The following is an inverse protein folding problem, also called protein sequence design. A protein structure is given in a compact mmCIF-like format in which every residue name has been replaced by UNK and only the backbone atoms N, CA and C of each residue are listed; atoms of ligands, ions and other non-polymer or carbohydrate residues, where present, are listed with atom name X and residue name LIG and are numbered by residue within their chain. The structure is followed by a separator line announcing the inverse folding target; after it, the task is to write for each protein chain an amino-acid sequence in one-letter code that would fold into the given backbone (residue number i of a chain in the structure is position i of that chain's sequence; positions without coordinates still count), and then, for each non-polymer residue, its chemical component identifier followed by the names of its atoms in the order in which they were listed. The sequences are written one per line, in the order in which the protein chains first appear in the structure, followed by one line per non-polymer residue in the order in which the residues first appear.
data_IF_289295814764
#
_entry.id   IF_289295814764
#
_cell.length_a   1.000
_cell.length_b   1.000
_cell.length_c   1.000
_cell.angle_alpha   90.00
_cell.angle_beta   90.00
_cell.angle_gamma   90.00
#
_symmetry.space_group_name_H-M   'P 1'
#
loop_
_entity.id
_entity.type
_entity.pdbx_description
1 polymer ?
2 non-polymer ?
3 non-polymer ?
4 water ?
#
# COMPACT_ATOMS: atom_id res chain seq x y z
N UNK A 2 23.74 -12.29 -15.40
CA UNK A 2 24.11 -11.14 -14.54
C UNK A 2 22.84 -10.39 -14.17
N UNK A 3 22.93 -9.63 -13.08
CA UNK A 3 21.97 -8.59 -12.79
C UNK A 3 22.71 -7.35 -12.32
N UNK A 4 22.09 -6.19 -12.52
CA UNK A 4 22.60 -4.95 -11.98
C UNK A 4 21.68 -4.49 -10.86
N UNK A 5 22.21 -4.30 -9.66
CA UNK A 5 21.44 -3.75 -8.53
C UNK A 5 21.86 -2.32 -8.23
N UNK A 6 20.92 -1.40 -8.17
CA UNK A 6 21.16 -0.09 -7.62
C UNK A 6 20.52 -0.02 -6.25
N UNK A 7 21.39 0.01 -5.24
CA UNK A 7 21.02 -0.20 -3.86
C UNK A 7 22.02 0.54 -3.00
N UNK A 8 21.53 1.15 -1.93
CA UNK A 8 22.38 1.91 -1.00
C UNK A 8 23.24 2.99 -1.66
N UNK A 9 22.77 3.53 -2.78
CA UNK A 9 23.50 4.59 -3.49
C UNK A 9 24.55 4.15 -4.52
N UNK A 10 24.87 2.84 -4.60
CA UNK A 10 25.89 2.32 -5.52
C UNK A 10 25.27 1.46 -6.62
N UNK A 11 26.02 1.21 -7.70
CA UNK A 11 25.59 0.27 -8.76
C UNK A 11 26.51 -0.91 -8.67
N UNK A 12 25.92 -2.10 -8.63
CA UNK A 12 26.64 -3.38 -8.58
C UNK A 12 26.26 -4.29 -9.73
N UNK A 13 27.26 -4.99 -10.28
CA UNK A 13 27.03 -6.18 -11.09
C UNK A 13 26.88 -7.30 -10.10
N UNK A 14 25.78 -8.01 -10.19
CA UNK A 14 25.48 -9.03 -9.23
C UNK A 14 25.12 -10.31 -9.95
N UNK A 15 25.53 -11.45 -9.38
CA UNK A 15 25.08 -12.75 -9.85
C UNK A 15 24.03 -13.26 -8.86
N UNK A 16 23.04 -13.99 -9.36
CA UNK A 16 22.04 -14.61 -8.50
C UNK A 16 22.67 -15.27 -7.24
N UNK A 17 23.90 -15.78 -7.36
CA UNK A 17 24.68 -16.27 -6.20
C UNK A 17 25.07 -15.23 -5.16
N UNK A 18 25.00 -13.95 -5.53
CA UNK A 18 25.21 -12.87 -4.59
C UNK A 18 24.02 -12.69 -3.67
N UNK A 19 22.94 -13.42 -3.91
CA UNK A 19 21.81 -13.32 -3.02
C UNK A 19 21.75 -14.54 -2.15
N UNK A 20 21.72 -14.32 -0.83
CA UNK A 20 21.53 -15.38 0.17
C UNK A 20 20.03 -15.42 0.53
N UNK A 21 19.37 -16.54 0.23
CA UNK A 21 17.94 -16.68 0.53
C UNK A 21 17.72 -16.92 2.01
N UNK A 22 16.88 -16.11 2.62
CA UNK A 22 16.58 -16.25 4.04
C UNK A 22 15.18 -16.83 4.23
N UNK A 23 14.51 -17.23 3.16
CA UNK A 23 13.16 -17.80 3.24
C UNK A 23 12.06 -16.99 2.56
N UNK A 24 10.91 -17.63 2.38
CA UNK A 24 9.77 -17.08 1.64
C UNK A 24 8.93 -16.07 2.47
N UNK A 25 8.21 -15.19 1.80
CA UNK A 25 7.33 -14.25 2.49
C UNK A 25 6.01 -14.13 1.76
N UNK A 31 4.26 -12.13 -7.30
CA UNK A 31 3.94 -13.56 -7.17
C UNK A 31 4.65 -14.24 -5.99
N UNK A 32 5.71 -14.97 -6.29
CA UNK A 32 6.51 -15.70 -5.28
C UNK A 32 7.61 -14.78 -4.74
N UNK A 33 7.67 -14.57 -3.41
CA UNK A 33 8.63 -13.64 -2.80
C UNK A 33 9.60 -14.24 -1.75
N UNK A 34 10.88 -13.88 -1.86
CA UNK A 34 11.89 -14.35 -0.96
C UNK A 34 12.53 -13.17 -0.20
N UNK A 35 12.75 -13.33 1.10
CA UNK A 35 13.58 -12.39 1.83
C UNK A 35 14.98 -12.85 1.54
N UNK A 36 15.83 -11.95 1.05
CA UNK A 36 17.18 -12.31 0.65
C UNK A 36 18.16 -11.26 1.11
N UNK A 37 19.37 -11.70 1.41
CA UNK A 37 20.45 -10.82 1.79
C UNK A 37 21.39 -10.69 0.61
N UNK A 38 21.71 -9.45 0.26
CA UNK A 38 22.78 -9.15 -0.65
C UNK A 38 24.17 -9.22 0.03
N UNK A 39 25.01 -10.08 -0.52
CA UNK A 39 26.28 -10.41 0.07
C UNK A 39 27.29 -9.28 -0.10
N UNK A 40 27.17 -8.46 -1.12
CA UNK A 40 28.20 -7.44 -1.32
C UNK A 40 28.07 -6.27 -0.34
N UNK A 41 26.95 -6.23 0.41
CA UNK A 41 26.64 -5.09 1.25
C UNK A 41 25.96 -5.42 2.56
N UNK A 42 25.34 -6.61 2.69
CA UNK A 42 24.47 -6.89 3.84
C UNK A 42 23.05 -6.34 3.84
N UNK A 43 22.66 -5.62 2.79
CA UNK A 43 21.21 -5.23 2.61
C UNK A 43 20.32 -6.47 2.55
N UNK A 44 19.15 -6.41 3.19
CA UNK A 44 18.18 -7.51 3.13
C UNK A 44 17.01 -6.97 2.30
N UNK A 45 16.62 -7.74 1.29
CA UNK A 45 15.70 -7.27 0.27
C UNK A 45 14.58 -8.30 0.05
N UNK A 46 13.53 -7.87 -0.63
CA UNK A 46 12.43 -8.74 -1.07
C UNK A 46 12.68 -9.11 -2.52
N UNK A 47 12.61 -10.37 -2.86
CA UNK A 47 12.96 -10.76 -4.20
C UNK A 47 11.80 -11.51 -4.75
N UNK A 48 11.13 -10.93 -5.74
CA UNK A 48 10.03 -11.58 -6.38
C UNK A 48 10.56 -12.45 -7.51
N UNK A 49 9.99 -13.64 -7.64
CA UNK A 49 10.31 -14.50 -8.79
C UNK A 49 9.18 -14.61 -9.80
N UNK A 50 9.51 -14.34 -11.05
CA UNK A 50 8.65 -14.63 -12.16
C UNK A 50 9.16 -15.81 -12.96
N UNK A 51 8.40 -16.90 -12.92
CA UNK A 51 8.80 -18.14 -13.55
C UNK A 51 8.47 -18.13 -15.03
N UNK A 52 9.42 -18.37 -15.90
CA UNK A 52 9.05 -18.60 -17.32
C UNK A 52 7.85 -19.55 -17.52
N UNK A 53 7.74 -20.58 -16.66
CA UNK A 53 6.74 -21.64 -16.76
C UNK A 53 5.49 -21.30 -15.96
N UNK A 54 5.43 -20.10 -15.38
CA UNK A 54 4.28 -19.72 -14.56
C UNK A 54 2.98 -19.35 -15.30
N UNK A 55 1.94 -19.19 -14.49
CA UNK A 55 0.66 -18.65 -14.94
C UNK A 55 0.87 -17.34 -15.67
N UNK A 56 0.31 -17.22 -16.88
CA UNK A 56 0.58 -16.07 -17.76
C UNK A 56 -0.07 -14.80 -17.26
N UNK A 57 -1.19 -14.95 -16.58
CA UNK A 57 -1.89 -13.84 -15.94
C UNK A 57 -1.15 -13.26 -14.74
N UNK A 58 -0.73 -14.13 -13.82
CA UNK A 58 0.20 -13.74 -12.77
C UNK A 58 1.40 -13.02 -13.44
N UNK A 59 1.95 -13.60 -14.51
CA UNK A 59 3.21 -13.11 -15.00
C UNK A 59 3.07 -11.72 -15.55
N UNK A 60 1.98 -11.49 -16.23
CA UNK A 60 1.71 -10.16 -16.78
C UNK A 60 1.32 -9.13 -15.73
N UNK A 61 0.72 -9.63 -14.66
CA UNK A 61 0.45 -8.78 -13.52
C UNK A 61 1.77 -8.32 -12.91
N UNK A 62 2.66 -9.27 -12.70
CA UNK A 62 3.97 -9.00 -12.14
C UNK A 62 4.73 -8.00 -13.01
N UNK A 63 4.63 -8.18 -14.32
CA UNK A 63 5.34 -7.32 -15.25
C UNK A 63 4.76 -5.91 -15.24
N UNK A 64 3.49 -5.78 -14.90
CA UNK A 64 2.82 -4.47 -14.83
C UNK A 64 3.26 -3.76 -13.55
N UNK A 65 3.22 -4.47 -12.45
CA UNK A 65 3.73 -3.90 -11.22
C UNK A 65 5.17 -3.41 -11.47
N UNK A 66 5.97 -4.25 -12.10
CA UNK A 66 7.35 -3.94 -12.35
C UNK A 66 7.44 -2.68 -13.17
N UNK A 67 6.59 -2.54 -14.19
CA UNK A 67 6.63 -1.42 -15.10
C UNK A 67 6.35 -0.10 -14.36
N UNK A 68 5.34 -0.11 -13.50
CA UNK A 68 5.02 1.06 -12.71
C UNK A 68 6.17 1.38 -11.77
N UNK A 69 6.63 0.35 -11.07
CA UNK A 69 7.66 0.55 -10.06
C UNK A 69 8.96 1.12 -10.63
N UNK A 70 9.42 0.59 -11.77
CA UNK A 70 10.60 1.12 -12.43
C UNK A 70 10.41 2.58 -12.72
N UNK A 71 9.27 2.91 -13.30
CA UNK A 71 8.93 4.28 -13.62
C UNK A 71 8.69 5.18 -12.40
N UNK A 72 8.65 4.60 -11.18
CA UNK A 72 8.41 5.38 -9.96
C UNK A 72 9.65 5.50 -9.03
N UNK A 73 10.83 5.35 -9.61
CA UNK A 73 12.10 5.57 -8.90
C UNK A 73 12.18 6.93 -8.21
N UNK A 74 11.59 7.96 -8.83
CA UNK A 74 11.60 9.30 -8.21
C UNK A 74 10.56 9.52 -7.10
N UNK A 75 9.64 8.57 -6.86
CA UNK A 75 8.68 8.72 -5.75
C UNK A 75 9.14 8.03 -4.45
N UNK A 76 9.33 8.80 -3.40
CA UNK A 76 9.75 8.06 -2.21
C UNK A 76 8.62 7.38 -1.45
N UNK A 77 7.37 7.50 -1.91
CA UNK A 77 6.21 6.87 -1.23
C UNK A 77 5.82 5.57 -1.92
N UNK A 78 6.53 5.25 -2.98
CA UNK A 78 6.33 4.01 -3.65
C UNK A 78 7.56 3.19 -3.54
N UNK A 79 7.33 1.93 -3.21
CA UNK A 79 8.35 0.90 -2.99
C UNK A 79 9.31 0.81 -4.18
N UNK A 80 10.61 0.77 -3.88
CA UNK A 80 11.63 0.94 -4.94
C UNK A 80 12.16 -0.41 -5.44
N UNK A 81 12.52 -0.47 -6.73
CA UNK A 81 13.09 -1.66 -7.31
C UNK A 81 14.57 -1.36 -7.54
N UNK A 82 15.43 -2.25 -7.04
CA UNK A 82 16.86 -2.09 -7.06
C UNK A 82 17.41 -2.66 -8.35
N UNK A 83 16.75 -3.67 -8.89
CA UNK A 83 17.25 -4.28 -10.10
C UNK A 83 16.53 -5.58 -10.32
N UNK A 84 16.91 -6.21 -11.42
CA UNK A 84 16.32 -7.44 -11.89
C UNK A 84 17.42 -8.38 -12.30
N UNK A 85 17.16 -9.69 -12.18
CA UNK A 85 18.01 -10.71 -12.78
C UNK A 85 17.20 -11.55 -13.76
N UNK A 86 17.65 -11.63 -15.01
CA UNK A 86 16.96 -12.49 -16.00
C UNK A 86 17.81 -13.75 -16.24
N UNK A 87 17.31 -14.93 -15.90
CA UNK A 87 18.02 -16.18 -16.28
C UNK A 87 17.24 -16.75 -17.45
N UNK A 88 17.65 -17.91 -17.96
CA UNK A 88 16.87 -18.59 -19.02
C UNK A 88 15.44 -18.96 -18.60
N UNK A 89 15.25 -19.27 -17.32
CA UNK A 89 13.91 -19.73 -16.91
C UNK A 89 13.17 -18.78 -15.95
N UNK A 90 13.83 -17.72 -15.47
CA UNK A 90 13.27 -16.92 -14.39
C UNK A 90 13.74 -15.53 -14.48
N UNK A 91 12.89 -14.65 -13.96
CA UNK A 91 13.23 -13.29 -13.66
C UNK A 91 13.13 -13.11 -12.14
N UNK A 92 14.21 -12.63 -11.54
CA UNK A 92 14.19 -12.20 -10.17
C UNK A 92 14.17 -10.69 -10.01
N UNK A 93 13.27 -10.20 -9.18
CA UNK A 93 13.08 -8.76 -9.06
C UNK A 93 13.36 -8.27 -7.68
N UNK A 94 14.44 -7.48 -7.56
CA UNK A 94 14.91 -7.00 -6.23
C UNK A 94 14.15 -5.75 -5.80
N UNK A 95 13.47 -5.84 -4.67
CA UNK A 95 12.58 -4.85 -4.21
C UNK A 95 12.96 -4.41 -2.80
N UNK A 96 12.66 -3.15 -2.54
CA UNK A 96 12.79 -2.60 -1.22
C UNK A 96 11.95 -3.44 -0.21
N UNK A 97 12.63 -3.92 0.84
CA UNK A 97 11.96 -4.71 1.89
C UNK A 97 11.40 -3.76 2.95
N UNK A 98 10.13 -3.96 3.30
CA UNK A 98 9.53 -3.13 4.34
C UNK A 98 9.35 -3.99 5.58
N UNK A 99 8.94 -3.40 6.69
CA UNK A 99 8.77 -4.15 7.93
C UNK A 99 7.53 -5.02 7.91
N UNK A 100 6.40 -4.42 7.53
CA UNK A 100 5.12 -5.12 7.53
C UNK A 100 4.11 -4.26 6.80
N UNK A 101 2.91 -4.80 6.57
CA UNK A 101 1.83 -3.96 6.03
C UNK A 101 0.81 -3.55 7.06
N UNK A 102 -0.07 -2.68 6.62
CA UNK A 102 -1.05 -2.08 7.51
C UNK A 102 -2.05 -3.16 7.94
N UNK A 103 -2.34 -4.06 7.01
CA UNK A 103 -3.20 -5.21 7.31
C UNK A 103 -2.62 -6.08 8.42
N UNK A 104 -1.34 -6.41 8.34
CA UNK A 104 -0.67 -7.24 9.40
C UNK A 104 -0.59 -6.55 10.75
N UNK A 105 -0.45 -5.23 10.72
CA UNK A 105 -0.47 -4.40 11.94
C UNK A 105 -1.85 -4.40 12.59
N UNK A 106 -2.92 -4.26 11.82
CA UNK A 106 -4.24 -4.43 12.38
C UNK A 106 -4.36 -5.78 13.10
N UNK A 107 -3.96 -6.86 12.44
CA UNK A 107 -4.06 -8.21 12.98
C UNK A 107 -3.26 -8.39 14.25
N UNK A 108 -2.08 -7.80 14.32
CA UNK A 108 -1.23 -7.96 15.51
C UNK A 108 -1.79 -7.18 16.66
N UNK A 109 -2.21 -5.94 16.37
CA UNK A 109 -2.74 -4.99 17.36
C UNK A 109 -4.09 -5.39 17.96
N UNK A 110 -4.74 -6.37 17.36
CA UNK A 110 -6.06 -6.72 17.80
C UNK A 110 -6.94 -5.50 17.85
N UNK A 111 -6.71 -4.51 16.97
CA UNK A 111 -7.58 -3.33 16.94
C UNK A 111 -6.99 -2.08 16.32
N UNK A 112 -7.49 -0.91 16.73
CA UNK A 112 -7.21 0.42 16.21
C UNK A 112 -5.74 0.73 16.05
N UNK A 113 -5.32 1.24 14.89
CA UNK A 113 -4.03 1.98 14.79
C UNK A 113 -4.34 3.39 15.18
N UNK A 114 -3.45 4.06 15.93
CA UNK A 114 -3.75 5.42 16.42
C UNK A 114 -3.81 6.44 15.31
N UNK A 115 -4.64 7.47 15.51
CA UNK A 115 -4.89 8.41 14.44
C UNK A 115 -3.60 9.04 13.87
N UNK A 116 -2.59 9.23 14.71
CA UNK A 116 -1.37 9.98 14.30
C UNK A 116 -0.56 9.18 13.31
N UNK A 117 -0.69 7.86 13.39
CA UNK A 117 -0.06 6.95 12.47
C UNK A 117 -0.87 6.93 11.18
N UNK A 118 -2.22 6.79 11.31
CA UNK A 118 -3.09 6.91 10.13
C UNK A 118 -2.88 8.24 9.37
N UNK A 119 -2.62 9.31 10.12
CA UNK A 119 -2.19 10.57 9.52
C UNK A 119 -0.96 10.55 8.64
N UNK A 120 0.13 10.08 9.18
CA UNK A 120 1.34 9.92 8.41
C UNK A 120 1.14 8.99 7.21
N UNK A 121 0.41 7.88 7.44
CA UNK A 121 0.12 6.92 6.40
C UNK A 121 -0.69 7.56 5.29
N UNK A 122 -1.63 8.39 5.69
CA UNK A 122 -2.50 9.03 4.74
C UNK A 122 -1.75 10.03 3.88
N UNK A 123 -0.91 10.83 4.51
CA UNK A 123 -0.05 11.70 3.72
C UNK A 123 0.67 10.94 2.60
N UNK A 124 1.36 9.85 2.99
CA UNK A 124 2.23 9.10 2.11
C UNK A 124 1.43 8.44 0.97
N UNK A 125 0.31 7.84 1.31
CA UNK A 125 -0.42 7.13 0.29
C UNK A 125 -1.06 8.08 -0.68
N UNK A 126 -1.63 9.19 -0.19
CA UNK A 126 -2.24 10.12 -1.12
C UNK A 126 -1.17 10.65 -2.08
N UNK A 127 0.02 10.94 -1.58
CA UNK A 127 1.09 11.42 -2.43
C UNK A 127 1.53 10.40 -3.47
N UNK A 128 1.61 9.13 -3.07
CA UNK A 128 2.00 8.08 -4.03
C UNK A 128 0.92 8.05 -5.10
N UNK A 129 -0.34 8.03 -4.66
CA UNK A 129 -1.40 7.99 -5.60
C UNK A 129 -1.34 9.23 -6.49
N UNK A 130 -1.11 10.40 -5.90
CA UNK A 130 -1.13 11.63 -6.70
C UNK A 130 0.01 11.62 -7.73
N UNK A 131 1.19 11.29 -7.26
CA UNK A 131 2.31 11.15 -8.12
C UNK A 131 2.02 10.26 -9.35
N UNK A 132 1.35 9.13 -9.18
CA UNK A 132 1.26 8.28 -10.33
C UNK A 132 0.12 8.67 -11.27
N UNK A 133 -0.92 9.30 -10.74
CA UNK A 133 -1.84 10.02 -11.57
C UNK A 133 -1.12 11.17 -12.33
N UNK A 134 -0.59 12.16 -11.64
CA UNK A 134 0.10 13.26 -12.31
C UNK A 134 1.17 12.86 -13.32
N UNK A 135 2.18 12.12 -12.89
CA UNK A 135 3.40 11.95 -13.70
C UNK A 135 3.32 10.80 -14.67
N UNK A 136 2.44 9.84 -14.43
CA UNK A 136 2.33 8.67 -15.31
C UNK A 136 0.92 8.33 -15.76
N UNK A 137 -0.07 9.14 -15.46
CA UNK A 137 -1.48 8.81 -15.71
C UNK A 137 -1.95 7.46 -15.19
N UNK A 138 -1.39 6.98 -14.08
CA UNK A 138 -1.75 5.66 -13.56
C UNK A 138 -2.68 5.78 -12.35
N UNK A 139 -3.68 4.92 -12.37
CA UNK A 139 -4.57 4.66 -11.25
C UNK A 139 -4.12 3.33 -10.68
N UNK A 140 -4.23 3.15 -9.37
CA UNK A 140 -3.70 1.93 -8.70
C UNK A 140 -4.72 0.79 -8.81
N UNK A 141 -6.00 1.12 -8.61
CA UNK A 141 -7.11 0.19 -8.73
C UNK A 141 -7.19 -0.92 -7.64
N UNK A 142 -6.32 -0.89 -6.66
CA UNK A 142 -6.39 -1.92 -5.63
C UNK A 142 -5.87 -1.43 -4.30
N UNK A 143 -6.30 -0.21 -3.93
CA UNK A 143 -5.87 0.36 -2.67
C UNK A 143 -6.60 -0.34 -1.48
N UNK A 144 -5.81 -0.93 -0.59
CA UNK A 144 -6.30 -1.63 0.61
C UNK A 144 -5.16 -1.77 1.61
N UNK A 145 -5.45 -2.20 2.85
CA UNK A 145 -4.34 -2.20 3.86
C UNK A 145 -3.15 -3.15 3.58
N UNK A 146 -3.35 -4.21 2.79
CA UNK A 146 -2.26 -5.14 2.48
C UNK A 146 -1.22 -4.50 1.56
N UNK A 147 -1.64 -3.46 0.83
CA UNK A 147 -0.74 -2.72 -0.06
C UNK A 147 -0.14 -1.47 0.53
N UNK A 148 -0.38 -1.23 1.83
CA UNK A 148 0.20 -0.08 2.49
C UNK A 148 1.27 -0.62 3.40
N UNK A 149 2.54 -0.25 3.17
CA UNK A 149 3.66 -0.87 3.90
C UNK A 149 4.32 0.11 4.79
N UNK A 150 4.87 -0.40 5.89
CA UNK A 150 5.60 0.36 6.90
C UNK A 150 6.87 -0.35 7.31
N UNK A 151 7.80 0.47 7.78
CA UNK A 151 9.11 -0.07 8.16
C UNK A 151 9.60 0.55 9.49
N UNK A 152 10.70 -0.02 9.97
CA UNK A 152 11.34 0.32 11.23
C UNK A 152 11.82 1.75 11.29
N UNK A 153 11.99 2.36 10.12
CA UNK A 153 12.47 3.70 9.98
C UNK A 153 11.31 4.67 9.85
N UNK A 154 10.13 4.17 10.23
CA UNK A 154 8.90 4.94 10.17
C UNK A 154 8.48 5.33 8.75
N UNK A 155 9.04 4.69 7.73
CA UNK A 155 8.60 4.98 6.37
C UNK A 155 7.34 4.19 6.04
N UNK A 156 6.46 4.85 5.31
CA UNK A 156 5.21 4.31 4.85
C UNK A 156 5.20 4.46 3.36
N UNK A 157 4.94 3.34 2.67
CA UNK A 157 4.95 3.32 1.21
C UNK A 157 3.85 2.47 0.61
N UNK A 158 3.54 2.77 -0.65
CA UNK A 158 2.57 2.03 -1.40
C UNK A 158 3.29 0.89 -2.16
N UNK A 159 2.59 -0.24 -2.30
CA UNK A 159 3.11 -1.38 -3.08
C UNK A 159 2.08 -1.93 -4.04
N UNK A 160 2.54 -2.76 -4.98
CA UNK A 160 1.69 -3.65 -5.85
C UNK A 160 0.69 -3.03 -6.86
N UNK A 161 1.21 -2.76 -8.06
CA UNK A 161 0.47 -2.11 -9.14
C UNK A 161 0.21 -3.06 -10.30
N UNK A 162 0.15 -4.36 -9.99
CA UNK A 162 -0.11 -5.39 -10.97
C UNK A 162 -1.43 -5.25 -11.73
N UNK A 163 -2.48 -4.68 -11.10
CA UNK A 163 -3.74 -4.38 -11.83
C UNK A 163 -3.92 -2.88 -12.11
N UNK A 164 -2.89 -2.06 -11.83
CA UNK A 164 -2.82 -0.69 -12.32
C UNK A 164 -2.87 -0.67 -13.84
N UNK A 178 -10.14 -6.00 -9.21
CA UNK A 178 -9.55 -5.47 -7.98
C UNK A 178 -10.44 -5.62 -6.74
N UNK A 179 -9.91 -6.31 -5.72
CA UNK A 179 -10.63 -6.57 -4.46
C UNK A 179 -11.99 -5.85 -4.24
N UNK A 180 -13.05 -6.66 -4.35
CA UNK A 180 -14.45 -6.27 -4.10
C UNK A 180 -14.69 -5.46 -2.84
N UNK A 181 -14.03 -5.85 -1.76
CA UNK A 181 -14.22 -5.20 -0.47
C UNK A 181 -14.01 -3.65 -0.47
N UNK A 182 -13.04 -3.19 -1.24
CA UNK A 182 -12.64 -1.80 -1.28
C UNK A 182 -13.07 -1.11 -2.57
N UNK A 183 -13.96 -1.74 -3.33
CA UNK A 183 -14.44 -1.12 -4.56
C UNK A 183 -15.40 0.02 -4.34
N UNK A 184 -15.17 1.07 -5.14
CA UNK A 184 -15.94 2.29 -5.07
C UNK A 184 -17.22 2.04 -5.81
N UNK A 185 -18.30 2.75 -5.41
CA UNK A 185 -19.68 2.63 -5.97
C UNK A 185 -19.76 2.75 -7.48
N UNK A 186 -18.96 3.67 -8.06
CA UNK A 186 -19.00 3.95 -9.49
C UNK A 186 -18.28 2.87 -10.29
N UNK A 187 -17.45 2.09 -9.59
CA UNK A 187 -16.74 0.94 -10.15
C UNK A 187 -17.67 -0.29 -10.18
N UNK A 188 -18.57 -0.37 -9.19
CA UNK A 188 -19.59 -1.41 -9.10
C UNK A 188 -20.73 -1.06 -10.05
N UNK A 189 -21.06 0.23 -10.13
CA UNK A 189 -22.15 0.70 -10.98
C UNK A 189 -21.90 2.10 -11.60
N UNK A 190 -21.23 2.15 -12.79
CA UNK A 190 -20.89 3.42 -13.47
C UNK A 190 -22.02 4.12 -14.25
N UNK A 191 -22.23 5.44 -14.02
CA UNK A 191 -22.92 6.30 -15.00
C UNK A 191 -22.13 6.47 -16.32
N UNK A 201 -10.55 8.54 -9.52
CA UNK A 201 -11.02 8.73 -8.12
C UNK A 201 -11.70 7.59 -7.36
N UNK A 202 -11.82 6.41 -7.92
CA UNK A 202 -12.28 5.23 -7.16
C UNK A 202 -11.25 4.81 -6.06
N UNK A 203 -9.97 5.00 -6.39
CA UNK A 203 -8.88 4.89 -5.42
C UNK A 203 -9.09 5.68 -4.14
N UNK A 204 -9.66 6.88 -4.24
CA UNK A 204 -9.89 7.70 -3.03
C UNK A 204 -10.94 7.04 -2.13
N UNK A 205 -11.98 6.47 -2.73
CA UNK A 205 -12.94 5.67 -1.96
C UNK A 205 -12.24 4.55 -1.16
N UNK A 206 -11.41 3.79 -1.85
CA UNK A 206 -10.78 2.58 -1.29
C UNK A 206 -9.89 2.99 -0.11
N UNK A 207 -9.11 4.05 -0.28
CA UNK A 207 -8.45 4.71 0.81
C UNK A 207 -9.40 5.03 1.96
N UNK A 208 -10.54 5.64 1.69
CA UNK A 208 -11.46 5.95 2.77
C UNK A 208 -11.80 4.71 3.56
N UNK A 209 -12.03 3.62 2.82
CA UNK A 209 -12.49 2.39 3.44
C UNK A 209 -11.41 1.77 4.29
N UNK A 210 -10.18 1.85 3.80
CA UNK A 210 -9.04 1.30 4.52
C UNK A 210 -8.88 2.05 5.84
N UNK A 211 -9.02 3.37 5.80
CA UNK A 211 -8.75 4.17 6.94
C UNK A 211 -9.77 3.80 7.99
N UNK A 212 -11.04 3.66 7.60
CA UNK A 212 -12.07 3.34 8.61
C UNK A 212 -11.75 1.96 9.19
N UNK A 213 -11.39 1.05 8.31
CA UNK A 213 -11.00 -0.25 8.75
C UNK A 213 -9.87 -0.17 9.83
N UNK A 214 -8.82 0.60 9.53
CA UNK A 214 -7.67 0.63 10.37
C UNK A 214 -7.85 1.49 11.62
N UNK A 215 -8.59 2.60 11.52
CA UNK A 215 -8.89 3.41 12.70
C UNK A 215 -9.80 2.71 13.74
N UNK A 216 -10.74 1.88 13.29
CA UNK A 216 -11.70 1.25 14.24
C UNK A 216 -11.29 -0.15 14.56
N UNK A 217 -10.33 -0.70 13.82
CA UNK A 217 -9.99 -2.11 13.90
C UNK A 217 -10.95 -3.09 13.22
N UNK A 218 -11.96 -2.59 12.52
CA UNK A 218 -12.93 -3.47 11.90
C UNK A 218 -13.26 -3.02 10.49
N UNK A 219 -13.19 -3.97 9.56
CA UNK A 219 -13.57 -3.67 8.21
C UNK A 219 -15.05 -3.32 8.32
N UNK A 220 -15.44 -2.14 7.83
CA UNK A 220 -16.76 -1.57 8.08
C UNK A 220 -17.98 -2.34 7.57
N UNK A 221 -17.84 -3.12 6.52
CA UNK A 221 -18.97 -3.91 6.06
C UNK A 221 -18.89 -5.31 6.64
N UNK A 222 -19.82 -5.55 7.55
CA UNK A 222 -19.69 -6.64 8.51
C UNK A 222 -20.36 -7.88 8.00
N UNK A 223 -19.67 -8.98 8.23
CA UNK A 223 -20.20 -10.32 8.08
C UNK A 223 -20.63 -10.68 6.67
N UNK A 224 -19.89 -10.14 5.71
CA UNK A 224 -20.09 -10.44 4.33
C UNK A 224 -19.42 -11.75 4.09
N UNK A 225 -20.11 -12.67 3.44
CA UNK A 225 -19.52 -13.94 3.13
C UNK A 225 -19.00 -14.02 1.72
N UNK A 226 -19.44 -13.14 0.82
CA UNK A 226 -18.93 -13.16 -0.52
C UNK A 226 -18.60 -11.77 -1.01
N UNK A 227 -17.87 -11.73 -2.13
CA UNK A 227 -17.55 -10.46 -2.78
C UNK A 227 -18.83 -9.71 -3.12
N UNK A 228 -19.75 -10.38 -3.79
CA UNK A 228 -20.93 -9.65 -4.25
C UNK A 228 -21.70 -9.12 -3.04
N UNK A 229 -21.74 -9.84 -1.92
CA UNK A 229 -22.43 -9.29 -0.76
C UNK A 229 -21.79 -7.97 -0.29
N UNK A 230 -20.46 -7.85 -0.33
CA UNK A 230 -19.84 -6.56 0.04
C UNK A 230 -20.23 -5.48 -0.95
N UNK A 231 -20.24 -5.80 -2.25
CA UNK A 231 -20.63 -4.84 -3.28
C UNK A 231 -22.05 -4.28 -3.08
N UNK A 232 -22.95 -5.17 -2.68
CA UNK A 232 -24.31 -4.87 -2.31
C UNK A 232 -24.43 -3.89 -1.13
N UNK A 233 -23.66 -4.15 -0.09
CA UNK A 233 -23.59 -3.22 1.03
C UNK A 233 -22.95 -1.86 0.69
N UNK A 234 -21.86 -1.86 -0.06
CA UNK A 234 -21.33 -0.59 -0.53
C UNK A 234 -22.45 0.30 -1.07
N UNK A 235 -23.29 -0.24 -1.96
CA UNK A 235 -24.29 0.53 -2.65
C UNK A 235 -25.55 0.80 -1.81
N UNK A 236 -25.98 -0.16 -1.03
CA UNK A 236 -27.26 0.03 -0.30
C UNK A 236 -27.05 0.74 0.99
N UNK A 237 -25.91 0.49 1.66
CA UNK A 237 -25.68 1.13 2.96
C UNK A 237 -25.11 2.55 2.81
N UNK A 238 -25.33 3.33 3.86
CA UNK A 238 -24.71 4.64 4.05
C UNK A 238 -23.22 4.49 4.07
N UNK A 239 -22.49 5.53 3.68
CA UNK A 239 -21.03 5.46 3.79
C UNK A 239 -20.63 5.10 5.22
N UNK A 240 -19.70 4.17 5.38
CA UNK A 240 -19.33 3.72 6.71
C UNK A 240 -18.34 4.70 7.38
N UNK A 241 -18.86 5.80 7.94
CA UNK A 241 -18.03 6.87 8.47
C UNK A 241 -17.32 6.45 9.76
N UNK A 242 -16.33 7.25 10.16
CA UNK A 242 -15.69 7.03 11.46
C UNK A 242 -16.75 7.20 12.55
N UNK A 243 -16.77 6.29 13.54
CA UNK A 243 -17.73 6.41 14.62
C UNK A 243 -17.47 7.63 15.45
N UNK A 244 -18.51 8.39 15.74
CA UNK A 244 -18.42 9.61 16.56
C UNK A 244 -18.00 9.37 18.00
N UNK A 245 -18.26 8.17 18.50
CA UNK A 245 -17.90 7.86 19.88
C UNK A 245 -16.44 7.50 20.07
N UNK A 246 -15.60 7.58 19.05
CA UNK A 246 -14.19 7.23 19.24
C UNK A 246 -13.31 8.45 19.45
N UNK A 247 -13.89 9.65 19.41
CA UNK A 247 -13.11 10.89 19.68
C UNK A 247 -12.01 11.17 18.65
N UNK A 248 -12.21 10.72 17.41
CA UNK A 248 -11.30 11.10 16.35
C UNK A 248 -11.36 12.62 16.12
N UNK A 249 -10.25 13.21 15.68
CA UNK A 249 -10.29 14.61 15.36
C UNK A 249 -11.38 14.87 14.26
N UNK A 250 -11.90 16.11 14.23
CA UNK A 250 -12.88 16.50 13.21
C UNK A 250 -12.23 16.44 11.84
N UNK A 251 -10.98 16.87 11.77
CA UNK A 251 -10.11 16.78 10.59
C UNK A 251 -10.28 15.40 9.95
N UNK A 252 -9.92 14.38 10.73
CA UNK A 252 -9.88 13.01 10.30
C UNK A 252 -11.27 12.54 9.85
N UNK A 253 -12.28 12.81 10.66
CA UNK A 253 -13.65 12.46 10.32
C UNK A 253 -14.14 13.07 9.02
N UNK A 254 -13.73 14.30 8.77
CA UNK A 254 -14.12 15.01 7.54
C UNK A 254 -13.37 14.46 6.31
N UNK A 255 -12.10 14.11 6.52
CA UNK A 255 -11.29 13.47 5.45
C UNK A 255 -11.96 12.19 5.00
N UNK A 256 -12.28 11.35 5.96
CA UNK A 256 -13.02 10.13 5.63
C UNK A 256 -14.34 10.45 4.96
N UNK A 257 -15.06 11.44 5.48
CA UNK A 257 -16.42 11.68 4.91
C UNK A 257 -16.26 12.14 3.46
N UNK A 258 -15.23 12.93 3.19
CA UNK A 258 -14.95 13.34 1.81
C UNK A 258 -14.59 12.17 0.91
N UNK A 259 -13.70 11.29 1.36
CA UNK A 259 -13.33 10.08 0.62
C UNK A 259 -14.50 9.16 0.38
N UNK A 260 -15.40 9.07 1.34
CA UNK A 260 -16.55 8.13 1.29
C UNK A 260 -17.86 8.81 0.77
N UNK A 261 -17.66 9.81 -0.07
CA UNK A 261 -18.70 10.42 -0.86
C UNK A 261 -19.02 9.45 -2.00
N UNK A 262 -20.22 8.89 -1.94
CA UNK A 262 -20.59 7.82 -2.87
C UNK A 262 -20.67 8.29 -4.32
N UNK A 263 -21.23 9.48 -4.51
CA UNK A 263 -21.25 10.12 -5.83
C UNK A 263 -19.83 10.55 -6.19
N UNK A 264 -19.18 9.80 -7.06
CA UNK A 264 -17.77 10.11 -7.43
C UNK A 264 -17.52 11.52 -7.99
N UNK A 265 -18.51 12.09 -8.69
CA UNK A 265 -18.39 13.44 -9.25
C UNK A 265 -18.33 14.49 -8.15
N UNK A 266 -18.97 14.21 -7.03
CA UNK A 266 -18.81 15.02 -5.82
C UNK A 266 -17.58 14.65 -4.90
N UNK A 267 -16.85 13.56 -5.19
CA UNK A 267 -15.74 13.10 -4.32
C UNK A 267 -14.50 13.86 -4.76
N UNK A 268 -13.67 14.33 -3.81
CA UNK A 268 -12.57 15.23 -4.16
C UNK A 268 -11.41 14.66 -4.96
N UNK A 269 -10.71 15.54 -5.68
CA UNK A 269 -9.47 15.23 -6.43
C UNK A 269 -8.24 15.14 -5.51
N UNK A 270 -7.17 14.47 -5.96
CA UNK A 270 -5.98 14.45 -5.13
C UNK A 270 -5.54 15.87 -4.81
N UNK A 271 -5.50 16.77 -5.78
CA UNK A 271 -5.02 18.12 -5.43
C UNK A 271 -5.88 18.88 -4.42
N UNK A 272 -7.16 18.56 -4.34
CA UNK A 272 -8.02 19.07 -3.28
C UNK A 272 -7.65 18.37 -1.97
N UNK A 273 -7.60 17.06 -2.01
CA UNK A 273 -7.26 16.28 -0.84
C UNK A 273 -5.90 16.65 -0.24
N UNK A 274 -4.92 17.03 -1.05
CA UNK A 274 -3.63 17.42 -0.54
C UNK A 274 -3.68 18.63 0.37
N UNK A 275 -4.73 19.44 0.23
CA UNK A 275 -4.85 20.59 1.09
C UNK A 275 -5.86 20.37 2.18
N UNK A 276 -6.46 19.19 2.24
CA UNK A 276 -7.35 18.91 3.37
C UNK A 276 -6.57 19.09 4.68
N UNK A 277 -7.26 19.52 5.73
CA UNK A 277 -6.57 19.84 6.98
C UNK A 277 -5.93 18.62 7.57
N UNK A 278 -6.59 17.45 7.39
CA UNK A 278 -6.05 16.19 7.95
C UNK A 278 -4.68 15.89 7.37
N UNK A 279 -4.58 16.06 6.07
CA UNK A 279 -3.30 15.80 5.44
C UNK A 279 -2.33 16.91 5.79
N UNK A 280 -2.81 18.14 5.84
CA UNK A 280 -1.90 19.23 6.03
C UNK A 280 -1.29 19.19 7.43
N UNK A 281 -2.11 18.85 8.43
CA UNK A 281 -1.62 18.77 9.84
C UNK A 281 -0.59 17.66 9.98
N UNK A 282 -0.90 16.43 9.55
CA UNK A 282 0.00 15.31 9.80
C UNK A 282 1.22 15.41 8.87
N UNK A 283 1.10 16.18 7.81
CA UNK A 283 2.24 16.48 6.99
C UNK A 283 3.26 17.35 7.73
N UNK A 284 2.80 18.34 8.47
CA UNK A 284 3.72 19.25 9.14
C UNK A 284 3.97 18.85 10.58
N UNK A 285 3.21 17.88 11.08
CA UNK A 285 3.33 17.40 12.46
C UNK A 285 4.42 16.35 12.62
N UNK A 286 5.06 16.34 13.78
CA UNK A 286 6.16 15.44 14.11
C UNK A 286 5.59 14.23 14.80
N UNK A 287 5.68 13.07 14.15
CA UNK A 287 5.10 11.82 14.67
C UNK A 287 6.16 10.75 14.61
N UNK A 288 6.51 10.16 15.76
CA UNK A 288 7.51 9.10 15.80
C UNK A 288 6.90 7.75 15.40
N UNK A 289 6.75 7.62 14.10
CA UNK A 289 6.14 6.43 13.53
C UNK A 289 7.06 5.25 13.73
N UNK A 290 8.37 5.51 13.64
CA UNK A 290 9.37 4.46 13.82
C UNK A 290 9.36 3.85 15.21
N UNK A 291 9.33 4.68 16.27
CA UNK A 291 9.33 4.14 17.66
C UNK A 291 8.05 3.38 17.95
N UNK A 292 6.95 3.85 17.36
CA UNK A 292 5.63 3.25 17.53
C UNK A 292 5.62 1.91 16.85
N UNK A 293 6.22 1.89 15.67
CA UNK A 293 6.28 0.69 14.90
C UNK A 293 7.17 -0.31 15.62
N UNK A 294 8.35 0.13 16.04
CA UNK A 294 9.36 -0.77 16.69
C UNK A 294 8.75 -1.39 17.96
N UNK A 295 8.00 -0.56 18.68
CA UNK A 295 7.45 -0.97 19.96
C UNK A 295 6.26 -1.91 19.79
N UNK A 296 5.42 -1.64 18.80
CA UNK A 296 4.31 -2.53 18.49
C UNK A 296 4.79 -3.85 17.88
N UNK A 297 5.81 -3.78 17.06
CA UNK A 297 6.35 -5.02 16.50
C UNK A 297 6.96 -5.88 17.60
N UNK A 298 7.50 -5.24 18.64
CA UNK A 298 8.14 -5.94 19.74
C UNK A 298 7.10 -6.60 20.61
N UNK A 299 6.09 -5.81 20.99
CA UNK A 299 5.07 -6.23 21.94
C UNK A 299 4.01 -7.22 21.43
N UNK A 300 4.12 -7.67 20.18
CA UNK A 300 3.11 -8.57 19.57
C UNK A 300 3.81 -9.72 18.86
N UNK A 301 2.99 -10.68 18.40
CA UNK A 301 3.46 -11.86 17.64
C UNK A 301 2.68 -11.97 16.32
N UNK A 302 3.24 -12.69 15.34
CA UNK A 302 2.58 -12.95 14.05
C UNK A 302 2.25 -11.65 13.31
X LIG B 1 2.52 -8.06 2.07
X LIG B 1 2.25 -8.32 3.24
X LIG B 1 0.80 -8.63 3.52
X LIG B 1 0.28 -7.66 4.55
X LIG B 1 3.18 -8.29 4.23
X LIG B 1 4.49 -7.87 4.13
X LIG B 1 5.12 -7.41 2.95
X LIG B 1 6.48 -7.03 2.94
X LIG B 1 7.21 -7.08 4.13
X LIG B 1 6.60 -7.57 5.28
X LIG B 1 5.26 -7.96 5.28
X LIG B 1 7.17 -6.50 1.72
X LIG B 1 8.28 -5.73 1.79
X LIG B 1 8.68 -5.36 0.48
X LIG B 1 7.88 -5.86 -0.45
X LIG B 1 6.88 -6.62 0.34
X LIG B 1 7.80 -5.80 -1.83
X LIG B 1 6.77 -6.48 -2.47
X LIG B 1 6.66 -6.45 -3.97
X LIG B 1 5.82 -7.21 -1.75
X LIG B 1 5.86 -7.28 -0.35
X LIG C 1 -5.76 12.69 18.86
X LIG C 1 -5.36 14.07 19.25
X LIG C 1 -5.90 15.12 18.31
X LIG C 1 -7.40 15.08 18.22
X LIG C 1 -7.98 13.81 18.75
X LIG C 1 -7.12 12.63 18.29
X LIG C 1 -8.05 16.25 18.87
X LIG C 1 -7.62 17.59 18.29
X LIG C 1 -7.12 17.49 16.95
X LIG C 1 -4.77 12.14 17.91
X LIG C 1 -3.52 11.61 18.61
X LIG C 1 -3.36 9.93 18.59
X LIG C 1 -3.05 9.46 17.22
X LIG C 1 -4.62 9.28 19.04
X LIG C 1 -2.19 9.55 19.45
#
# INVERSE_FOLDING_TARGET
MTGYLTIGGQRYQAEINDLENLGEMGSGTCGQVWKMRFRKTGHVIAVKQMRRSGNKEENKRILMDLDVVLKSHDCPYIVQCFGTFITNTDVFIAMELMGTCAEKLKKRMQGPIPERILGKMTVAIVKALYYLKEKHGVIHRDVKPSNILLDERGQIKLSDFGISGRLVDSKAKTRSAGCAAYMAPERIDPPDPTKPDYDIRADVWSLGISLVELATGQFPYKNCKTDFEVLTKVLQEEPPLLPGHMGFSGDFQSFVKDCLTKDHRKRPKYNKLLEHSFIKRYETLEVDVASWFKDVMAKTESPRTSGVLSQPHLPFFRHHHHHH
95U O21 C18 C19 C20 N17 C15 C16 C11 C12 C13 C14 C7 N8 N9 C5 C6 C4 C3 C10 C2 C1
EPE N1 C2 C3 N4 C5 C6 C7 C8 O8 C9 C10 S O1S O2S O3S
#
